data_IF_837496778953
#
_entry.id   IF_837496778953
#
_cell.length_a   1.000
_cell.length_b   1.000
_cell.length_c   1.000
_cell.angle_alpha   90.00
_cell.angle_beta   90.00
_cell.angle_gamma   90.00
#
_symmetry.space_group_name_H-M   'P 1'
#
loop_
_entity.id
_entity.type
_entity.pdbx_description
1 polymer ?
#
# COMPACT_ATOMS: atom_id res chain seq x y z
N UNK A 1 -15.14 -22.39 13.06
CA UNK A 1 -14.38 -22.58 11.84
C UNK A 1 -12.71 -22.87 11.89
N UNK A 2 -12.40 -24.08 11.18
CA UNK A 2 -10.55 -23.95 11.29
C UNK A 2 -10.16 -23.11 11.12
N UNK A 3 -8.84 -22.91 11.46
CA UNK A 3 -7.37 -22.64 10.86
C UNK A 3 -6.94 -22.88 9.65
N UNK A 4 -7.01 -22.17 8.41
CA UNK A 4 -6.43 -22.89 6.88
C UNK A 4 -5.14 -23.21 7.40
N UNK A 5 -3.98 -23.02 8.29
CA UNK A 5 -2.39 -23.03 8.34
C UNK A 5 -2.58 -24.02 9.21
N UNK A 6 -3.18 -24.07 10.57
CA UNK A 6 -2.52 -25.14 12.04
C UNK A 6 -3.86 -25.94 11.98
N UNK A 7 -4.89 -25.89 11.44
CA UNK A 7 -5.79 -26.72 11.59
C UNK A 7 -6.58 -26.72 12.92
N UNK A 8 -6.36 -25.49 13.99
CA UNK A 8 -7.19 -25.43 15.41
C UNK A 8 -8.48 -24.39 14.46
N UNK A 9 -9.63 -24.88 16.46
CA UNK A 9 -10.61 -24.77 15.95
C UNK A 9 -10.59 -22.97 16.90
N UNK A 10 -10.11 -21.76 16.22
CA UNK A 10 -10.19 -20.88 16.99
C UNK A 10 -11.57 -20.04 17.47
N UNK A 11 -11.34 -19.49 18.39
CA UNK A 11 -12.55 -18.58 19.21
C UNK A 11 -12.73 -17.39 17.83
N UNK A 12 -12.02 -16.84 17.29
CA UNK A 12 -11.63 -15.70 16.42
C UNK A 12 -10.94 -16.38 14.97
N UNK A 13 -11.51 -15.80 14.25
CA UNK A 13 -11.14 -16.15 12.93
C UNK A 13 -10.63 -15.30 12.03
N UNK A 14 -9.47 -14.85 11.33
CA UNK A 14 -8.82 -13.56 10.55
C UNK A 14 -8.89 -14.25 9.27
N UNK A 15 -9.39 -12.91 8.61
CA UNK A 15 -9.07 -13.21 7.03
C UNK A 15 -8.03 -12.58 6.05
N UNK A 16 -6.87 -13.55 6.05
CA UNK A 16 -5.76 -12.83 5.42
C UNK A 16 -5.79 -12.36 3.84
N UNK A 17 -4.90 -11.73 3.37
CA UNK A 17 -4.30 -11.80 2.04
C UNK A 17 -3.81 -12.57 1.26
N UNK A 18 -3.87 -14.06 1.74
CA UNK A 18 -2.73 -15.14 1.52
C UNK A 18 -3.45 -16.16 0.44
N UNK A 19 -3.10 -15.98 -0.85
CA UNK A 19 -3.12 -17.35 -1.75
C UNK A 19 -3.11 -18.60 -1.70
N UNK A 20 -4.15 -19.29 -1.59
CA UNK A 20 -4.05 -20.80 -1.25
C UNK A 20 -4.47 -21.64 -2.46
N UNK A 21 -3.70 -22.90 -2.21
CA UNK A 21 -3.49 -23.48 -3.10
C UNK A 21 -4.64 -24.06 -4.19
N UNK A 22 -5.76 -24.13 -3.47
CA UNK A 22 -7.21 -24.28 -4.13
C UNK A 22 -7.39 -23.05 -5.24
N UNK A 23 -6.92 -21.74 -5.58
CA UNK A 23 -6.41 -20.36 -5.77
C UNK A 23 -7.11 -19.49 -5.26
N UNK A 24 -8.32 -19.97 -3.98
CA UNK A 24 -8.45 -18.56 -3.05
C UNK A 24 -7.64 -17.71 -2.97
N UNK A 25 -8.16 -16.06 -3.02
CA UNK A 25 -6.91 -15.37 -2.73
C UNK A 25 -6.91 -14.49 -1.04
N UNK A 26 -7.79 -15.74 -0.53
CA UNK A 26 -7.98 -15.03 0.98
C UNK A 26 -7.92 -16.80 1.86
N UNK A 27 -6.78 -16.26 3.19
CA UNK A 27 -7.03 -17.70 3.91
C UNK A 27 -7.47 -17.46 5.68
N UNK A 28 -8.65 -18.13 6.28
CA UNK A 28 -8.70 -17.77 7.54
C UNK A 28 -7.83 -18.87 8.37
N UNK A 29 -7.00 -17.91 9.27
CA UNK A 29 -6.14 -17.90 10.06
C UNK A 29 -6.91 -17.84 11.62
N UNK A 30 -6.17 -18.59 12.48
CA UNK A 30 -6.03 -18.06 13.61
C UNK A 30 -5.32 -16.60 13.86
N UNK A 31 -5.41 -16.06 15.17
CA UNK A 31 -4.48 -14.90 15.39
C UNK A 31 -2.92 -15.21 15.50
N UNK A 32 -2.66 -16.22 16.24
CA UNK A 32 -0.85 -16.59 16.57
C UNK A 32 -0.63 -16.88 14.68
N UNK A 33 -1.10 -18.05 14.21
CA UNK A 33 -0.75 -18.14 12.77
C UNK A 33 -0.76 -16.88 11.58
N UNK A 34 -1.54 -15.69 11.76
CA UNK A 34 -1.81 -14.43 11.13
C UNK A 34 -0.60 -13.27 11.69
N UNK A 35 -0.23 -13.52 12.83
CA UNK A 35 0.66 -12.58 13.27
C UNK A 35 1.99 -13.17 12.59
N UNK A 36 1.73 -14.69 12.86
CA UNK A 36 3.39 -15.61 12.83
C UNK A 36 3.77 -15.43 11.20
N UNK A 37 2.65 -14.91 10.19
CA UNK A 37 2.60 -15.03 8.78
C UNK A 37 3.39 -13.79 8.55
N UNK A 38 3.51 -12.87 9.51
CA UNK A 38 3.02 -11.68 9.13
C UNK A 38 2.61 -10.91 8.25
N UNK A 39 1.37 -10.79 8.05
CA UNK A 39 0.12 -10.80 7.50
C UNK A 39 -0.89 -9.80 8.75
N UNK A 40 -0.28 -9.68 9.42
CA UNK A 40 -1.19 -9.46 11.21
C UNK A 40 -0.60 -8.20 11.85
N UNK A 41 -0.95 -6.74 11.64
CA UNK A 41 -0.36 -5.74 12.14
C UNK A 41 -0.51 -6.15 13.59
N UNK A 42 0.31 -6.39 14.39
CA UNK A 42 0.45 -6.49 15.92
C UNK A 42 0.23 -4.72 16.66
N UNK A 43 0.57 -3.90 15.81
CA UNK A 43 0.46 -2.28 16.24
C UNK A 43 -1.21 -1.63 16.18
N UNK A 44 -1.91 -2.13 15.64
CA UNK A 44 -2.99 -1.80 15.10
C UNK A 44 -4.35 -2.85 15.16
N UNK A 45 -3.94 -4.40 15.84
CA UNK A 45 -4.66 -5.49 16.06
C UNK A 45 -5.61 -5.81 14.53
N UNK A 46 -5.21 -5.52 13.44
CA UNK A 46 -5.58 -5.54 12.23
C UNK A 46 -4.93 -6.40 11.09
N UNK A 47 -5.78 -7.27 10.56
CA UNK A 47 -4.69 -8.13 9.08
C UNK A 47 -4.82 -6.84 8.63
N UNK A 48 -3.08 -7.46 7.26
CA UNK A 48 -2.63 -6.11 6.21
C UNK A 48 -3.93 -6.39 5.08
N UNK A 49 -4.33 -5.67 4.31
CA UNK A 49 -4.14 -5.60 3.02
C UNK A 49 -3.43 -5.79 2.17
N UNK A 50 -3.82 -6.63 0.89
CA UNK A 50 -3.15 -7.07 0.32
C UNK A 50 -3.36 -6.35 -1.31
N UNK A 51 -2.12 -5.94 -1.92
CA UNK A 51 -2.11 -5.30 -3.30
C UNK A 51 -2.02 -6.04 -4.32
N UNK A 52 -2.12 -5.70 -5.66
CA UNK A 52 -2.09 -6.28 -6.63
C UNK A 52 -0.50 -6.91 -7.30
N UNK A 53 0.06 -6.24 -6.38
CA UNK A 53 2.00 -7.41 -6.87
C UNK A 53 1.58 -8.30 -5.11
N UNK A 54 0.84 -8.74 -4.77
CA UNK A 54 1.18 -9.59 -4.06
C UNK A 54 1.52 -9.40 -3.23
N UNK A 55 2.17 -8.47 -2.39
CA UNK A 55 2.44 -7.27 -1.42
C UNK A 55 1.47 -6.90 -0.17
N UNK A 56 1.97 -6.72 1.21
CA UNK A 56 0.53 -6.39 1.89
C UNK A 56 1.03 -5.20 3.10
N UNK A 57 -0.04 -4.92 3.50
CA UNK A 57 0.56 -3.43 4.30
C UNK A 57 -0.49 -3.41 5.94
N UNK A 58 0.03 -2.56 6.54
CA UNK A 58 -1.40 -2.34 7.59
C UNK A 58 -1.83 -0.86 7.05
N UNK A 59 -3.56 -0.45 6.67
CA UNK A 59 -3.99 0.52 6.37
C UNK A 59 -3.44 1.72 7.35
N UNK A 60 -3.87 1.65 8.73
CA UNK A 60 -3.60 2.35 9.58
C UNK A 60 -2.19 2.78 9.98
N UNK A 61 -1.38 2.14 10.01
CA UNK A 61 0.41 2.48 9.64
C UNK A 61 0.34 3.65 8.56
N UNK A 62 0.25 2.83 7.54
CA UNK A 62 -0.04 4.39 6.24
C UNK A 62 -0.52 5.78 6.84
N UNK A 63 -2.11 5.58 7.26
CA UNK A 63 -3.06 6.43 7.47
C UNK A 63 -1.68 7.68 8.88
N UNK A 64 -1.45 6.76 10.09
CA UNK A 64 -0.68 7.30 10.65
C UNK A 64 1.11 8.54 10.25
N UNK A 65 1.20 7.57 9.52
CA UNK A 65 2.74 8.48 9.31
C UNK A 65 2.21 9.38 8.22
N UNK A 66 1.53 9.58 7.16
CA UNK A 66 0.41 10.03 6.81
C UNK A 66 0.56 11.23 7.22
N UNK A 67 -0.40 11.10 8.45
CA UNK A 67 -0.89 12.40 9.32
C UNK A 67 0.13 12.93 9.99
N UNK A 68 1.32 12.35 10.09
CA UNK A 68 2.19 12.61 11.12
C UNK A 68 3.92 13.51 10.07
N UNK A 69 3.60 12.92 9.30
CA UNK A 69 5.11 13.40 8.27
C UNK A 69 4.30 14.04 6.40
N UNK A 70 3.14 13.27 6.41
CA UNK A 70 2.90 13.51 4.81
C UNK A 70 3.52 14.74 4.09
N UNK A 71 3.24 15.73 4.59
CA UNK A 71 3.75 17.02 3.51
C UNK A 71 5.80 17.35 3.89
N UNK A 72 6.09 16.55 4.49
CA UNK A 72 7.32 16.29 4.25
C UNK A 72 8.06 15.34 3.65
N UNK A 73 7.36 13.99 3.61
CA UNK A 73 7.40 12.75 3.00
C UNK A 73 7.75 13.81 1.18
N UNK A 74 6.62 14.16 1.03
CA UNK A 74 5.99 14.80 -0.39
C UNK A 74 7.09 16.05 -0.66
N UNK A 75 7.36 16.97 0.08
CA UNK A 75 8.55 17.98 0.20
C UNK A 75 10.13 16.92 -0.29
N UNK A 76 10.12 16.38 0.71
CA UNK A 76 12.13 15.04 0.33
C UNK A 76 11.54 14.59 -0.75
N UNK A 77 10.59 13.91 -1.43
CA UNK A 77 10.52 13.43 -2.57
C UNK A 77 10.78 14.47 -4.24
N UNK A 78 9.99 15.91 -3.50
CA UNK A 78 10.12 16.28 -4.57
C UNK A 78 11.28 16.75 -4.85
N UNK A 79 12.61 17.36 -3.83
CA UNK A 79 13.17 17.59 -3.99
C UNK A 79 14.59 16.77 -4.58
N UNK A 80 14.43 15.35 -4.18
CA UNK A 80 15.04 13.59 -4.77
C UNK A 80 14.98 13.75 -5.82
N UNK A 81 13.33 13.78 -6.81
CA UNK A 81 13.65 13.90 -8.05
C UNK A 81 13.64 15.10 -8.89
N UNK A 82 14.17 15.95 -8.53
CA UNK A 82 14.33 17.43 -8.97
C UNK A 82 16.09 17.43 -9.28
N UNK A 83 16.23 16.60 -8.29
CA UNK A 83 18.27 15.96 -8.59
C UNK A 83 18.41 15.03 -9.38
N UNK A 84 17.02 14.05 -9.74
CA UNK A 84 17.33 12.67 -10.37
C UNK A 84 17.53 12.88 -12.09
N UNK A 85 18.57 11.74 -12.50
CA UNK A 85 18.50 11.71 -14.12
C UNK A 85 17.30 11.60 -14.53
N UNK A 86 16.32 10.74 -13.49
CA UNK A 86 15.22 9.97 -13.73
C UNK A 86 13.84 11.34 -13.99
N UNK A 87 14.16 12.24 -13.57
CA UNK A 87 13.31 13.37 -13.07
C UNK A 87 12.26 13.08 -13.91
N UNK A 88 12.30 13.48 -15.38
CA UNK A 88 11.12 12.98 -16.42
C UNK A 88 10.42 12.37 -16.31
N UNK A 89 10.91 11.00 -16.00
CA UNK A 89 10.33 9.81 -16.45
C UNK A 89 9.26 9.24 -15.48
N UNK A 90 9.65 9.51 -14.06
CA UNK A 90 9.35 9.95 -12.52
C UNK A 90 7.71 10.97 -12.42
N UNK A 91 7.87 11.95 -13.28
CA UNK A 91 7.21 13.30 -13.23
C UNK A 91 6.04 12.31 -14.33
N UNK A 92 6.20 11.78 -15.50
CA UNK A 92 5.37 11.34 -16.38
C UNK A 92 4.45 10.26 -15.87
N UNK A 93 5.45 9.47 -15.23
CA UNK A 93 4.47 8.49 -14.79
C UNK A 93 3.57 8.81 -13.84
N UNK A 94 4.13 9.69 -12.62
CA UNK A 94 2.90 10.28 -11.64
C UNK A 94 1.85 10.68 -12.18
N UNK A 95 2.08 11.54 -13.29
CA UNK A 95 1.05 12.16 -13.71
C UNK A 95 -0.11 11.59 -14.80
N UNK A 96 0.49 10.67 -15.16
CA UNK A 96 -0.39 9.15 -15.72
C UNK A 96 -1.16 8.39 -15.03
N UNK A 97 -0.32 7.91 -14.18
CA UNK A 97 -1.29 7.53 -12.54
C UNK A 97 -2.33 8.65 -12.25
N UNK A 98 -1.78 9.70 -11.90
CA UNK A 98 -3.32 10.25 -11.31
C UNK A 98 -4.27 11.00 -12.40
N UNK A 99 -3.95 10.84 -13.17
CA UNK A 99 -4.92 11.00 -14.75
C UNK A 99 -5.62 9.46 -14.55
N UNK A 100 -5.18 8.39 -14.57
CA UNK A 100 -5.97 6.78 -14.71
C UNK A 100 -6.55 7.01 -13.23
N UNK A 101 -6.35 7.78 -11.68
CA UNK A 101 -6.92 7.40 -10.81
C UNK A 101 -8.17 8.51 -11.13
N UNK A 102 -8.00 9.56 -11.55
CA UNK A 102 -9.28 10.52 -11.60
C UNK A 102 -10.26 10.06 -13.00
N UNK A 103 -10.01 9.64 -14.00
CA UNK A 103 -10.55 8.92 -14.96
C UNK A 103 -11.52 7.77 -14.81
N UNK A 104 -10.91 6.73 -13.80
CA UNK A 104 -11.76 5.47 -13.39
C UNK A 104 -12.75 5.86 -12.24
N UNK A 105 -12.79 6.85 -11.84
CA UNK A 105 -14.31 7.62 -10.97
C UNK A 105 -15.09 7.95 -12.06
N UNK A 106 -15.18 7.90 -13.15
CA UNK A 106 -16.22 8.22 -13.94
C UNK A 106 -17.25 6.88 -14.42
N UNK A 107 -17.03 5.88 -13.71
CA UNK A 107 -17.44 4.57 -14.04
C UNK A 107 -17.55 3.29 -12.44
N UNK A 108 -17.12 4.14 -11.30
CA UNK A 108 -17.18 3.18 -10.50
C UNK A 108 -18.62 3.38 -9.55
N UNK A 109 -19.42 2.73 -9.52
CA UNK A 109 -20.15 2.74 -7.85
C UNK A 109 -19.53 2.79 -6.71
N UNK A 110 -19.93 3.85 -6.11
CA UNK A 110 -19.14 4.29 -4.24
C UNK A 110 -19.66 3.71 -3.52
N UNK A 111 -19.72 2.22 -3.68
CA UNK A 111 -20.15 0.76 -2.63
C UNK A 111 -18.65 0.38 -1.95
N UNK A 112 -17.52 -0.17 -2.78
CA UNK A 112 -16.35 -0.47 -1.78
C UNK A 112 -15.18 0.56 -1.77
N UNK A 113 -14.62 0.36 -0.84
CA UNK A 113 -13.23 0.78 0.13
C UNK A 113 -13.12 2.44 0.58
N UNK A 114 -13.46 2.55 1.94
CA UNK A 114 -12.74 4.04 2.34
C UNK A 114 -11.60 4.34 2.22
N UNK A 115 -11.02 3.83 2.15
CA UNK A 115 -9.63 4.50 1.80
C UNK A 115 -9.26 5.01 -0.14
N UNK A 116 -10.22 4.43 -0.61
CA UNK A 116 -10.15 5.24 -2.13
C UNK A 116 -10.65 6.62 -1.72
N UNK A 117 -11.55 6.74 -1.57
CA UNK A 117 -12.46 8.34 -1.24
C UNK A 117 -11.75 8.96 -0.61
N UNK A 118 -10.36 8.64 0.38
CA UNK A 118 -9.69 9.59 1.11
C UNK A 118 -8.51 9.91 0.06
N UNK A 119 -8.09 8.75 -0.84
CA UNK A 119 -7.54 9.30 -2.13
C UNK A 119 -7.45 10.07 -2.76
N UNK A 120 -8.91 10.36 -3.24
CA UNK A 120 -9.45 11.31 -4.17
C UNK A 120 -9.48 12.60 -4.23
N UNK A 121 -9.97 13.21 -2.17
CA UNK A 121 -10.27 14.08 -1.93
C UNK A 121 -8.72 14.61 -1.84
N UNK A 122 -7.44 14.15 -1.97
CA UNK A 122 -6.23 14.80 -1.54
C UNK A 122 -5.74 15.47 -2.41
N UNK A 123 -4.77 16.74 -2.18
CA UNK A 123 -4.08 17.59 -3.01
C UNK A 123 -2.95 15.81 -3.58
N UNK A 124 -2.58 16.77 -4.59
CA UNK A 124 -1.29 15.88 -5.28
C UNK A 124 0.16 15.80 -4.27
N UNK A 125 0.28 16.46 -3.58
CA UNK A 125 1.47 16.29 -2.21
C UNK A 125 1.49 15.31 -1.52
N UNK A 126 -0.18 15.23 -1.29
CA UNK A 126 -0.01 13.99 -0.04
C UNK A 126 -0.74 12.80 -0.91
N UNK A 127 -1.27 12.36 -2.42
CA UNK A 127 -1.00 11.43 -3.26
C UNK A 127 0.48 10.80 -3.18
N UNK A 128 1.58 11.75 -3.41
CA UNK A 128 2.71 11.31 -4.04
C UNK A 128 3.32 10.76 -2.34
N UNK A 129 2.91 11.65 -1.15
CA UNK A 129 3.39 10.70 -0.29
C UNK A 129 2.92 9.42 0.12
N UNK A 130 1.47 9.33 -0.20
CA UNK A 130 0.94 8.02 0.09
C UNK A 130 1.83 7.48 -0.59
N UNK A 131 2.07 6.99 -1.56
CA UNK A 131 2.45 6.27 -3.07
C UNK A 131 3.81 5.55 -2.41
N UNK A 132 4.56 6.83 -1.92
CA UNK A 132 5.76 6.78 -1.05
C UNK A 132 5.93 6.14 0.39
N UNK A 133 4.72 5.90 1.17
CA UNK A 133 4.61 5.65 2.48
C UNK A 133 3.75 4.50 2.38
N UNK A 134 3.00 3.69 1.48
CA UNK A 134 2.64 2.77 0.95
C UNK A 134 3.88 1.83 0.21
N UNK A 135 4.37 1.61 0.02
CA UNK A 135 5.82 1.15 -0.93
C UNK A 135 6.35 0.79 0.58
N UNK A 136 7.24 1.53 1.50
CA UNK A 136 8.16 1.72 2.23
C UNK A 136 7.43 0.44 3.43
N UNK A 137 6.27 0.67 3.55
CA UNK A 137 5.39 -0.26 4.18
C UNK A 137 5.24 -1.68 3.77
N UNK A 138 5.03 -1.74 2.49
CA UNK A 138 4.81 -3.16 1.50
C UNK A 138 6.62 -3.42 1.75
N UNK A 139 7.22 -2.97 1.96
CA UNK A 139 8.87 -3.04 1.64
C UNK A 139 9.67 -3.15 2.98
N UNK A 140 9.03 -2.79 4.24
CA UNK A 140 9.32 -3.11 5.56
C UNK A 140 10.74 -2.10 5.72
N UNK A 141 10.76 -0.80 4.97
CA UNK A 141 11.59 0.44 5.04
C UNK A 141 11.10 2.01 5.52
N UNK A 142 11.96 2.63 5.50
CA UNK A 142 11.25 3.67 5.98
C UNK A 142 11.06 4.92 4.67
N UNK A 143 10.23 5.70 4.55
CA UNK A 143 9.76 6.24 3.77
C UNK A 143 11.05 7.13 2.93
N UNK A 144 12.87 7.62 3.82
CA UNK A 144 13.69 7.94 2.89
C UNK A 144 14.23 6.72 2.60
N UNK A 145 14.26 6.05 2.74
CA UNK A 145 14.41 4.88 2.06
C UNK A 145 14.05 4.29 0.50
N UNK A 146 12.34 4.08 0.64
CA UNK A 146 11.72 4.62 -0.34
C UNK A 146 12.03 5.30 -1.16
N UNK A 147 11.70 6.90 -1.05
CA UNK A 147 12.22 7.67 -2.03
C UNK A 147 14.00 7.24 -2.68
N UNK A 148 15.03 7.00 -1.56
CA UNK A 148 16.28 6.84 -2.66
C UNK A 148 15.87 5.89 -3.78
N UNK A 149 15.30 4.60 -3.66
CA UNK A 149 14.81 3.92 -4.30
C UNK A 149 14.17 3.92 -5.87
N UNK A 150 13.33 4.93 -5.58
CA UNK A 150 12.72 5.08 -6.42
C UNK A 150 13.77 6.19 -7.52
N UNK A 151 14.19 6.99 -7.04
CA UNK A 151 15.23 7.98 -7.59
C UNK A 151 16.46 7.35 -8.11
N UNK A 152 17.14 6.34 -7.84
CA UNK A 152 17.55 5.44 -8.21
C UNK A 152 16.99 4.61 -9.44
N UNK A 153 16.15 3.66 -9.19
CA UNK A 153 15.13 2.24 -9.76
C UNK A 153 14.23 3.14 -11.55
N UNK A 154 13.92 3.55 -10.78
CA UNK A 154 12.76 4.25 -11.49
C UNK A 154 11.51 4.62 -10.20
N UNK A 155 10.39 5.35 -11.33
CA UNK A 155 8.89 5.36 -10.73
C UNK A 155 7.61 3.79 -10.87
N UNK A 156 8.86 3.07 -11.64
CA UNK A 156 7.70 1.65 -11.81
C UNK A 156 7.74 0.95 -9.86
N UNK A 157 9.11 0.89 -9.20
CA UNK A 157 8.43 0.93 -8.29
C UNK A 157 7.17 0.95 -6.96
N UNK A 158 6.97 2.31 -7.18
CA UNK A 158 6.02 2.66 -5.97
C UNK A 158 4.72 2.40 -6.92
N UNK A 159 4.56 2.87 -8.56
CA UNK A 159 2.96 2.75 -9.16
C UNK A 159 2.79 0.83 -9.16
N UNK A 160 1.82 1.19 -9.36
CA UNK A 160 1.01 0.09 -9.19
C UNK A 160 1.33 -1.10 -11.26
N UNK A 161 1.93 -1.70 -11.06
CA UNK A 161 1.84 -2.64 -12.11
C UNK A 161 0.46 -2.37 -12.88
N UNK A 162 0.63 -2.00 -14.53
CA UNK A 162 -0.34 -1.50 -15.31
C UNK A 162 -1.26 -2.62 -14.99
N UNK A 163 -2.45 -2.43 -14.67
CA UNK A 163 -3.71 -3.57 -14.42
C UNK A 163 -3.78 -3.57 -16.08
#
# INVERSE_FOLDING_TARGET
>A
MKCEICGADPRLTIILPKRQKNGSLITLACESCAIASGLYCEKHQRPHQGFADETTACIPCIEEILKQDGEKIAGSFAVAVAGSDKASEIQVAIRIWSERLESGLSNVSLIELPGIIDLIRTGHPVRVARLVVTYSQRMHMTPDQAIKKVVEEGPDLILPPSL
#
